data_IF_072252640955
#
_entry.id   IF_072252640955
#
_cell.length_a   1.000
_cell.length_b   1.000
_cell.length_c   1.000
_cell.angle_alpha   90.00
_cell.angle_beta   90.00
_cell.angle_gamma   90.00
#
_symmetry.space_group_name_H-M   'P 1'
#
loop_
_entity.id
_entity.type
_entity.pdbx_description
1 polymer ?
#
# COMPACT_ATOMS: atom_id res chain seq x y z
N UNK A 1 26.74 10.17 16.30
CA UNK A 1 26.43 9.89 17.23
C UNK A 1 25.05 10.28 17.79
N UNK A 2 24.85 11.47 16.67
CA UNK A 2 22.85 12.18 17.65
C UNK A 2 22.30 11.10 16.01
N UNK A 3 22.65 10.86 15.02
CA UNK A 3 21.65 9.82 14.70
C UNK A 3 21.42 8.97 14.89
N UNK A 4 22.29 7.63 16.07
CA UNK A 4 21.71 6.50 16.10
C UNK A 4 21.20 6.77 17.50
N UNK A 5 20.75 8.32 17.87
CA UNK A 5 20.43 8.49 19.05
C UNK A 5 18.70 8.71 18.66
N UNK A 6 18.63 10.04 17.74
CA UNK A 6 17.66 10.16 16.85
C UNK A 6 16.68 8.78 16.52
N UNK A 7 17.33 7.97 15.75
CA UNK A 7 16.76 7.33 14.97
C UNK A 7 16.13 6.08 16.17
N UNK A 8 17.00 5.99 17.46
CA UNK A 8 16.27 4.91 18.45
C UNK A 8 14.86 6.07 18.96
N UNK A 9 14.89 7.12 19.17
CA UNK A 9 13.69 8.02 19.89
C UNK A 9 12.49 7.35 18.58
N UNK A 10 12.61 8.32 16.78
CA UNK A 10 11.35 7.78 15.85
C UNK A 10 11.11 5.96 16.34
N UNK A 11 12.21 5.52 16.57
CA UNK A 11 11.32 3.55 16.68
C UNK A 11 11.15 3.55 17.94
N UNK A 12 11.19 4.19 19.28
CA UNK A 12 10.35 4.32 20.31
C UNK A 12 9.06 5.05 20.07
N UNK A 13 8.89 5.87 19.54
CA UNK A 13 7.24 6.66 19.18
C UNK A 13 6.35 5.39 18.20
N UNK A 14 7.23 4.99 17.49
CA UNK A 14 6.22 3.92 16.69
C UNK A 14 5.81 3.32 17.23
N UNK A 15 6.76 2.68 18.66
CA UNK A 15 6.56 0.81 19.51
C UNK A 15 5.23 1.70 20.32
N UNK A 16 5.35 3.20 20.86
CA UNK A 16 4.52 3.51 21.44
C UNK A 16 3.15 3.52 20.80
N UNK A 17 3.17 3.67 19.93
CA UNK A 17 1.82 3.63 18.93
C UNK A 17 1.25 2.50 18.67
N UNK A 18 2.41 1.54 18.18
CA UNK A 18 1.58 0.09 18.24
C UNK A 18 0.95 -0.29 19.70
N UNK A 19 1.48 -0.08 20.59
CA UNK A 19 1.25 -0.68 22.38
C UNK A 19 -0.38 0.12 22.17
N UNK A 20 -0.57 1.62 21.72
CA UNK A 20 -1.77 2.07 21.83
C UNK A 20 -2.74 1.26 21.00
N UNK A 21 -2.51 0.99 19.58
CA UNK A 21 -3.59 0.20 19.10
C UNK A 21 -3.23 -0.92 19.65
N UNK A 22 -2.60 -1.91 20.36
CA UNK A 22 -2.83 -2.98 20.82
C UNK A 22 -3.69 -2.98 21.63
N UNK A 23 -4.20 -1.67 22.46
CA UNK A 23 -5.05 -2.24 23.66
C UNK A 23 -6.18 -1.31 23.14
N UNK A 24 -6.54 -1.08 22.01
CA UNK A 24 -7.67 -0.56 21.92
C UNK A 24 -8.66 -1.93 21.21
N UNK A 25 -9.09 -2.32 22.96
CA UNK A 25 -9.55 -3.42 21.99
C UNK A 25 -10.74 -3.61 21.49
N UNK A 26 -10.32 -4.95 20.18
CA UNK A 26 -10.47 -5.82 19.34
C UNK A 26 -9.67 -6.11 18.65
N UNK A 27 -8.77 -5.80 18.09
CA UNK A 27 -7.70 -6.55 17.16
C UNK A 27 -6.49 -7.62 17.43
N UNK A 28 -6.49 -7.87 19.04
CA UNK A 28 -5.80 -8.79 19.74
C UNK A 28 -6.06 -10.06 19.61
N UNK A 29 -7.59 -10.07 19.54
CA UNK A 29 -8.46 -11.48 19.97
C UNK A 29 -8.89 -11.79 18.12
N UNK A 30 -9.29 -10.76 17.41
CA UNK A 30 -9.63 -11.22 15.93
C UNK A 30 -8.65 -11.39 14.99
N UNK A 31 -7.35 -10.76 15.30
CA UNK A 31 -6.15 -11.37 14.75
C UNK A 31 -5.02 -12.61 14.69
N UNK A 32 -5.58 -12.88 15.71
CA UNK A 32 -4.70 -14.44 16.15
C UNK A 32 -3.43 -13.57 16.35
N UNK A 33 -3.13 -12.48 17.09
CA UNK A 33 -1.52 -12.19 17.44
C UNK A 33 -0.95 -12.59 18.62
N UNK A 34 0.15 -12.81 18.48
CA UNK A 34 1.35 -13.40 19.17
C UNK A 34 0.97 -13.27 20.94
N UNK A 35 0.37 -13.99 21.57
CA UNK A 35 0.59 -13.87 22.84
C UNK A 35 1.74 -13.54 23.64
N UNK A 36 2.11 -12.28 23.76
CA UNK A 36 3.12 -11.27 24.66
C UNK A 36 2.76 -9.87 24.77
N UNK A 37 3.90 -9.91 25.77
CA UNK A 37 3.76 -8.28 26.11
C UNK A 37 4.72 -7.51 24.95
N UNK A 38 5.00 -7.93 24.57
CA UNK A 38 6.44 -7.05 23.69
C UNK A 38 6.47 -7.80 22.25
N UNK A 39 5.42 -7.57 22.09
CA UNK A 39 5.17 -7.65 20.42
C UNK A 39 5.83 -6.23 19.62
N UNK A 40 6.79 -7.19 18.87
CA UNK A 40 7.37 -6.65 17.81
C UNK A 40 6.68 -5.67 16.51
N UNK A 41 7.12 -4.71 15.94
CA UNK A 41 6.45 -4.64 14.83
C UNK A 41 6.80 -5.62 13.62
N UNK A 42 7.95 -5.90 13.48
CA UNK A 42 8.07 -7.04 12.80
C UNK A 42 6.60 -8.26 12.72
N UNK A 43 6.80 -8.86 13.73
CA UNK A 43 6.04 -9.90 14.33
C UNK A 43 4.54 -9.76 13.50
N UNK A 44 3.65 -8.04 14.24
CA UNK A 44 2.80 -7.54 14.41
C UNK A 44 2.39 -7.80 12.54
N UNK A 45 3.17 -6.95 11.91
CA UNK A 45 3.02 -6.56 10.39
C UNK A 45 2.49 -7.54 9.31
N UNK A 46 4.17 -8.87 10.03
CA UNK A 46 4.03 -10.27 9.22
C UNK A 46 2.33 -10.88 9.25
N UNK A 47 2.00 -10.89 10.16
CA UNK A 47 0.53 -11.15 10.54
C UNK A 47 -0.26 -10.57 9.80
N UNK A 48 -0.63 -9.34 9.86
CA UNK A 48 -1.43 -8.41 9.19
C UNK A 48 -1.34 -7.83 8.09
N UNK A 49 -0.43 -8.58 6.93
CA UNK A 49 -0.47 -8.42 5.51
C UNK A 49 -1.88 -9.90 4.79
N UNK A 50 -1.72 -10.30 5.85
CA UNK A 50 -3.56 -11.08 5.33
C UNK A 50 -4.59 -10.90 5.33
N UNK A 51 -4.56 -9.41 6.23
CA UNK A 51 -4.94 -9.15 6.90
C UNK A 51 -5.06 -7.18 6.31
N UNK A 52 -5.76 -7.01 5.58
CA UNK A 52 -5.50 -5.51 4.42
C UNK A 52 -5.77 -4.58 5.34
N UNK A 53 -7.25 -4.33 5.82
CA UNK A 53 -7.62 -3.66 6.93
C UNK A 53 -7.13 -3.11 8.02
N UNK A 54 -6.80 -4.02 8.75
CA UNK A 54 -5.97 -4.05 10.32
C UNK A 54 -4.24 -3.21 9.77
N UNK A 55 -3.58 -3.96 8.31
CA UNK A 55 -2.62 -3.19 8.52
C UNK A 55 -2.31 -1.92 8.03
N UNK A 56 -3.51 -1.47 6.96
CA UNK A 56 -3.90 -0.20 7.07
C UNK A 56 -4.02 0.93 8.28
N UNK A 57 -4.84 0.02 8.93
CA UNK A 57 -5.70 1.17 10.02
C UNK A 57 -4.29 1.03 11.40
N UNK A 58 -3.14 0.10 11.24
CA UNK A 58 -2.21 0.12 12.16
C UNK A 58 -0.99 1.09 11.65
N UNK A 59 -0.46 1.21 9.97
CA UNK A 59 -0.18 1.98 9.79
C UNK A 59 -0.44 3.40 9.62
N UNK A 60 -1.91 3.94 9.81
CA UNK A 60 -2.25 4.98 9.56
C UNK A 60 -1.88 5.56 11.08
N UNK A 61 -1.72 4.51 12.12
CA UNK A 61 -1.51 5.48 13.69
C UNK A 61 -0.31 5.31 13.74
N UNK A 62 0.76 5.00 12.94
CA UNK A 62 1.98 5.22 13.42
C UNK A 62 2.57 6.60 12.52
N UNK A 63 3.64 7.25 13.83
CA UNK A 63 3.67 8.16 12.83
C UNK A 63 5.05 8.10 11.82
N UNK A 64 5.83 7.47 11.95
CA UNK A 64 6.61 7.24 11.10
C UNK A 64 6.61 5.39 10.31
N UNK A 65 5.61 5.60 9.43
CA UNK A 65 5.20 3.95 8.93
C UNK A 65 6.17 3.47 8.09
N UNK A 66 7.05 4.10 7.19
CA UNK A 66 8.03 4.10 6.38
C UNK A 66 9.17 3.36 7.26
N UNK A 67 9.66 3.86 8.78
CA UNK A 67 10.88 3.28 9.55
C UNK A 67 9.95 1.38 9.52
N UNK A 68 8.36 1.39 10.10
CA UNK A 68 7.69 0.60 10.38
C UNK A 68 7.72 -0.90 9.39
N UNK A 69 7.98 -0.75 8.54
CA UNK A 69 7.60 -0.75 6.71
C UNK A 69 9.03 -1.36 6.67
N UNK A 70 10.43 -0.78 7.15
CA UNK A 70 11.47 -0.96 6.79
C UNK A 70 12.02 -2.10 7.33
N UNK A 71 11.45 -2.37 8.31
CA UNK A 71 11.70 -3.86 9.62
C UNK A 71 10.81 -5.32 8.23
N UNK A 72 10.04 -5.30 7.42
CA UNK A 72 10.07 -6.29 6.61
C UNK A 72 10.79 -6.43 6.00
N UNK A 73 11.01 -8.29 6.12
CA UNK A 73 11.55 -9.00 5.01
C UNK A 73 11.24 -8.81 3.39
N UNK A 74 12.32 -8.45 2.43
CA UNK A 74 11.55 -7.97 1.27
C UNK A 74 10.92 -9.15 0.61
N UNK A 75 10.76 -9.87 0.33
CA UNK A 75 9.82 -10.90 0.39
C UNK A 75 8.12 -11.10 1.00
N UNK A 76 8.06 -10.24 2.37
CA UNK A 76 6.96 -10.13 3.15
C UNK A 76 6.35 -8.94 2.35
N UNK A 77 7.33 -8.06 1.99
CA UNK A 77 6.80 -6.46 1.55
C UNK A 77 6.19 -6.62 -0.11
N UNK A 78 6.46 -7.26 -0.65
CA UNK A 78 6.40 -7.62 -2.48
C UNK A 78 5.05 -8.48 -1.90
N UNK A 79 5.01 -9.57 -1.01
CA UNK A 79 3.69 -10.18 -0.97
C UNK A 79 2.67 -9.31 -0.58
N UNK A 80 2.64 -8.27 0.09
CA UNK A 80 1.62 -7.17 0.25
C UNK A 80 1.64 -6.31 -0.55
N UNK A 81 2.03 -5.82 -1.45
CA UNK A 81 2.84 -5.05 -2.35
C UNK A 81 1.69 -5.54 -3.60
N UNK A 82 1.49 -6.63 -4.02
CA UNK A 82 0.76 -7.70 -4.86
C UNK A 82 -0.42 -8.08 -4.02
N UNK A 83 -0.54 -8.24 -2.83
CA UNK A 83 -2.30 -8.37 -2.21
C UNK A 83 -2.96 -6.75 -2.59
N UNK A 84 -2.12 -5.63 -2.01
CA UNK A 84 -2.96 -3.81 -2.30
C UNK A 84 -3.10 -4.05 -4.34
N UNK A 85 -2.24 -4.55 -4.70
CA UNK A 85 -2.51 -4.46 -6.39
C UNK A 85 -3.78 -5.44 -6.55
N UNK A 86 -4.17 -6.35 -6.35
CA UNK A 86 -4.78 -7.48 -6.56
C UNK A 86 -6.10 -6.70 -5.99
N UNK A 87 -6.30 -5.87 -5.05
CA UNK A 87 -7.11 -5.28 -4.46
C UNK A 87 -7.72 -3.84 -5.31
N UNK A 88 -7.03 -3.83 -5.81
CA UNK A 88 -7.21 -2.46 -6.53
C UNK A 88 -7.91 -3.15 -8.09
N UNK A 89 -7.17 -4.19 -8.59
CA UNK A 89 -7.89 -4.71 -9.79
C UNK A 89 -9.12 -5.44 -9.79
N UNK A 90 -9.13 -6.37 -8.30
CA UNK A 90 -10.99 -6.43 -8.21
C UNK A 90 -11.95 -5.70 -7.97
N UNK A 91 -11.33 -4.32 -7.44
CA UNK A 91 -12.14 -3.04 -7.29
C UNK A 91 -12.48 -2.52 -8.51
N UNK A 92 -11.32 -2.15 -9.64
CA UNK A 92 -11.46 -1.86 -10.43
C UNK A 92 -12.62 -2.74 -11.60
N UNK A 93 -12.33 -4.16 -11.58
CA UNK A 93 -13.23 -4.74 -12.35
C UNK A 93 -14.97 -5.36 -11.60
N UNK A 94 -15.23 -4.37 -10.91
CA UNK A 94 -16.20 -4.84 -9.87
C UNK A 94 -16.80 -3.24 -10.46
N UNK A 95 -16.18 -2.25 -10.57
CA UNK A 95 -16.74 -0.82 -10.83
C UNK A 95 -17.26 -0.68 -12.00
N UNK A 96 -16.48 -1.67 -12.92
CA UNK A 96 -16.95 -1.66 -14.59
C UNK A 96 -18.69 -2.24 -14.63
N UNK A 97 -18.93 -3.23 -13.93
CA UNK A 97 -20.34 -3.75 -13.63
C UNK A 97 -21.59 -2.74 -13.36
N UNK A 98 -21.00 -1.56 -12.68
CA UNK A 98 -21.60 -0.69 -11.76
C UNK A 98 -21.42 0.16 -12.87
N UNK A 99 -21.10 1.00 -13.86
CA UNK A 99 -20.93 1.77 -14.70
C UNK A 99 -22.07 1.65 -16.03
N UNK A 100 -22.96 2.31 -15.88
CA UNK A 100 -24.00 2.58 -16.90
C UNK A 100 -23.71 2.43 -18.26
N UNK A 101 -22.26 2.95 -18.77
CA UNK A 101 -22.00 3.15 -19.89
C UNK A 101 -21.47 1.62 -20.41
N UNK A 102 -21.08 0.86 -19.79
CA UNK A 102 -20.74 -0.43 -19.72
C UNK A 102 -20.99 -1.36 -20.82
N UNK A 103 -20.97 -1.91 -21.42
CA UNK A 103 -21.76 -3.10 -22.51
C UNK A 103 -21.98 -4.09 -22.02
N UNK A 104 -23.58 -4.57 -22.00
CA UNK A 104 -23.47 -6.16 -21.41
C UNK A 104 -22.40 -7.23 -21.33
N UNK A 105 -21.96 -7.02 -22.78
CA UNK A 105 -20.94 -7.80 -23.60
C UNK A 105 -19.67 -7.95 -22.37
N UNK A 106 -19.40 -6.16 -21.78
CA UNK A 106 -18.17 -6.24 -21.13
C UNK A 106 -18.25 -6.64 -19.57
N UNK A 107 -19.89 -6.39 -19.07
CA UNK A 107 -20.35 -6.87 -17.72
C UNK A 107 -20.53 -8.51 -17.53
N UNK A 108 -20.72 -9.14 -18.52
CA UNK A 108 -20.42 -10.55 -18.47
C UNK A 108 -19.59 -11.07 -18.73
N UNK A 109 -18.33 -10.70 -19.28
CA UNK A 109 -16.80 -10.87 -19.31
C UNK A 109 -16.64 -10.42 -17.82
N UNK A 110 -16.54 -9.54 -17.25
CA UNK A 110 -16.25 -8.76 -15.73
C UNK A 110 -16.72 -9.83 -14.69
N UNK A 111 -17.96 -10.52 -15.11
CA UNK A 111 -18.53 -11.14 -13.79
C UNK A 111 -17.64 -12.40 -13.83
N UNK A 112 -17.74 -13.38 -15.30
CA UNK A 112 -16.71 -14.36 -15.29
C UNK A 112 -15.75 -13.86 -15.04
N UNK A 113 -14.59 -13.23 -14.98
CA UNK A 113 -13.35 -12.95 -14.62
C UNK A 113 -13.27 -12.62 -13.12
N UNK A 114 -14.34 -11.73 -12.74
CA UNK A 114 -14.42 -11.77 -10.94
C UNK A 114 -14.43 -12.98 -10.92
N UNK A 115 -15.74 -13.94 -10.70
CA UNK A 115 -15.34 -15.52 -10.51
C UNK A 115 -14.43 -16.18 -10.51
N UNK A 116 -13.59 -16.02 -11.54
CA UNK A 116 -12.73 -17.11 -11.77
C UNK A 116 -11.09 -16.60 -10.77
N UNK A 117 -11.47 -15.18 -10.20
CA UNK A 117 -10.39 -14.00 -9.28
C UNK A 117 -10.32 -14.13 -7.91
N UNK A 118 -11.81 -14.56 -7.12
CA UNK A 118 -11.71 -13.93 -6.21
C UNK A 118 -12.14 -15.91 -5.22
N UNK A 119 -11.86 -17.08 -5.71
CA UNK A 119 -12.51 -18.12 -5.62
C UNK A 119 -11.24 -18.43 -4.25
N UNK A 120 -9.90 -17.37 -3.73
CA UNK A 120 -9.70 -18.04 -2.72
C UNK A 120 -8.97 -16.84 -1.90
N UNK A 121 -9.69 -16.05 -2.07
CA UNK A 121 -9.62 -14.18 -1.65
C UNK A 121 -8.10 -14.29 -1.50
N UNK A 122 -7.93 -14.33 -2.95
CA UNK A 122 -6.27 -13.03 -2.99
C UNK A 122 -5.21 -13.96 -3.13
N UNK A 123 -5.33 -15.64 -3.42
CA UNK A 123 -4.26 -16.52 -3.40
C UNK A 123 -3.39 -16.30 -4.32
N UNK A 124 -2.23 -16.90 -4.81
CA UNK A 124 -1.19 -16.58 -5.77
C UNK A 124 -2.31 -16.82 -7.06
N UNK A 125 -3.22 -17.70 -7.03
CA UNK A 125 -3.71 -18.10 -8.05
C UNK A 125 -4.74 -17.22 -9.17
N UNK A 126 -5.35 -16.55 -7.84
CA UNK A 126 -6.41 -15.27 -7.99
C UNK A 126 -5.65 -14.20 -8.35
N UNK A 127 -4.58 -13.75 -7.06
CA UNK A 127 -3.59 -12.77 -7.97
C UNK A 127 -3.04 -12.88 -9.57
N UNK A 128 -3.01 -14.22 -9.71
CA UNK A 128 -2.19 -14.20 -11.26
C UNK A 128 -3.26 -13.87 -12.34
N UNK A 129 -4.60 -14.01 -11.99
CA UNK A 129 -5.55 -14.31 -13.00
C UNK A 129 -6.21 -12.97 -12.83
N UNK A 130 -6.24 -11.80 -11.71
CA UNK A 130 -6.64 -10.74 -11.88
C UNK A 130 -5.50 -9.45 -12.50
N UNK A 131 -4.30 -10.18 -12.11
CA UNK A 131 -3.59 -9.26 -13.14
C UNK A 131 -3.04 -9.60 -14.60
N UNK A 132 -3.86 -10.70 -15.23
CA UNK A 132 -3.67 -10.70 -16.45
C UNK A 132 -3.38 -9.89 -17.53
N UNK A 133 -2.33 -9.37 -18.35
CA UNK A 133 -2.34 -8.12 -19.41
C UNK A 133 -3.37 -8.46 -20.33
N UNK A 134 -3.57 -10.23 -20.98
CA UNK A 134 -4.47 -9.97 -21.81
C UNK A 134 -5.97 -9.92 -21.45
N UNK A 135 -6.27 -9.93 -20.11
CA UNK A 135 -7.75 -10.13 -19.91
C UNK A 135 -7.68 -8.51 -19.58
N UNK A 136 -7.16 -7.52 -19.40
CA UNK A 136 -7.07 -6.01 -19.20
C UNK A 136 -7.44 -5.60 -20.52
N UNK A 137 -6.44 -5.93 -21.37
CA UNK A 137 -6.06 -5.58 -22.57
C UNK A 137 -7.85 -5.58 -23.78
N UNK A 138 -8.48 -7.30 -23.60
CA UNK A 138 -9.65 -7.58 -23.89
C UNK A 138 -10.48 -6.87 -23.59
N UNK A 139 -10.54 -6.41 -21.85
CA UNK A 139 -11.59 -5.33 -21.30
C UNK A 139 -11.33 -4.08 -21.85
N UNK A 140 -10.66 -3.54 -22.24
CA UNK A 140 -10.30 -2.63 -23.03
C UNK A 140 -11.07 -2.23 -24.39
N UNK A 141 -10.58 -3.25 -24.84
CA UNK A 141 -11.31 -3.54 -26.32
C UNK A 141 -13.40 -4.00 -26.25
N UNK A 142 -13.58 -4.02 -25.08
CA UNK A 142 -14.95 -4.41 -25.20
C UNK A 142 -15.46 -2.85 -24.29
N UNK A 143 -15.06 -2.21 -23.71
CA UNK A 143 -15.19 -0.64 -23.11
C UNK A 143 -13.68 -0.17 -22.80
N UNK A 144 -13.94 0.79 -23.78
CA UNK A 144 -13.03 2.00 -24.15
C UNK A 144 -12.39 2.61 -22.70
N UNK A 145 -12.89 3.03 -21.90
CA UNK A 145 -12.90 4.33 -20.94
C UNK A 145 -12.94 2.92 -19.39
N UNK A 146 -12.45 1.84 -19.41
CA UNK A 146 -11.53 0.80 -18.61
C UNK A 146 -11.00 1.36 -18.00
N UNK A 147 -10.77 1.05 -16.83
CA UNK A 147 -9.39 1.70 -16.04
C UNK A 147 -8.29 0.24 -16.40
N UNK A 148 -7.39 0.88 -16.83
CA UNK A 148 -6.24 -0.21 -16.71
C UNK A 148 -5.43 -0.90 -15.08
N UNK A 149 -5.45 -2.09 -14.77
CA UNK A 149 -5.45 -2.46 -13.86
C UNK A 149 -4.17 -3.52 -14.00
N UNK A 150 -3.79 -4.00 -15.42
CA UNK A 150 -2.52 -4.37 -15.44
C UNK A 150 -1.28 -3.53 -15.40
N UNK A 151 0.13 -4.07 -14.74
CA UNK A 151 1.33 -3.73 -14.72
C UNK A 151 1.70 -2.79 -15.83
N UNK A 152 1.64 -1.28 -15.87
CA UNK A 152 2.50 -1.08 -17.41
C UNK A 152 4.36 -1.62 -17.28
N UNK A 153 4.17 -2.22 -18.89
CA UNK A 153 5.15 -2.14 -19.87
C UNK A 153 6.61 -1.41 -19.41
N UNK A 154 7.78 -1.94 -18.65
CA UNK A 154 8.38 -0.92 -18.37
C UNK A 154 8.73 -0.80 -16.57
N UNK A 155 7.89 -1.09 -16.14
CA UNK A 155 7.98 -0.75 -14.32
C UNK A 155 8.38 -2.14 -14.00
N UNK A 156 9.20 -2.23 -13.08
CA UNK A 156 9.71 -3.38 -12.89
C UNK A 156 9.33 -4.34 -11.45
N UNK A 157 8.55 -5.56 -11.59
CA UNK A 157 7.58 -6.31 -10.87
C UNK A 157 7.81 -5.74 -8.93
N UNK A 158 8.89 -5.80 -8.57
CA UNK A 158 9.47 -5.46 -7.27
C UNK A 158 8.84 -3.53 -6.89
N UNK A 159 9.31 -3.33 -7.77
CA UNK A 159 8.55 -1.45 -8.21
C UNK A 159 7.37 -1.84 -8.11
N UNK A 160 6.70 -1.74 -8.68
CA UNK A 160 4.81 -2.32 -9.27
C UNK A 160 4.56 -2.70 -7.55
N UNK A 161 4.75 -3.76 -7.14
CA UNK A 161 4.43 -4.34 -5.60
C UNK A 161 4.78 -3.14 -4.53
N UNK A 162 6.09 -2.01 -4.73
CA UNK A 162 6.38 -1.22 -3.72
C UNK A 162 5.59 -0.33 -3.98
N UNK A 163 4.92 0.34 -5.00
CA UNK A 163 3.96 1.47 -5.19
C UNK A 163 2.80 1.47 -4.73
N UNK A 164 2.30 0.23 -4.60
CA UNK A 164 0.95 -0.45 -4.40
C UNK A 164 1.27 0.15 -2.78
N UNK A 165 2.53 0.00 -2.36
CA UNK A 165 2.10 -0.17 -0.32
C UNK A 165 2.62 1.77 0.06
N UNK A 166 3.03 2.44 -1.03
CA UNK A 166 3.34 3.25 -0.77
C UNK A 166 2.21 4.44 -0.11
N UNK A 167 0.87 4.04 -0.45
CA UNK A 167 -0.08 5.13 -0.20
C UNK A 167 -0.31 4.71 1.44
N UNK A 168 0.42 3.58 1.73
CA UNK A 168 0.28 3.30 3.50
C UNK A 168 1.66 3.51 3.95
N UNK A 169 3.06 3.17 3.62
CA UNK A 169 4.47 3.18 4.10
C UNK A 169 4.47 5.02 3.88
N UNK A 170 4.23 5.79 2.96
CA UNK A 170 4.82 7.00 2.91
C UNK A 170 3.77 8.13 3.31
N UNK A 171 4.42 8.49 4.98
CA UNK A 171 3.90 9.28 6.05
C UNK A 171 3.13 10.40 5.38
N UNK A 172 3.47 11.17 4.61
CA UNK A 172 2.76 12.39 3.68
C UNK A 172 2.39 11.96 2.38
N UNK A 173 1.78 10.88 1.97
CA UNK A 173 1.24 10.69 1.04
C UNK A 173 -0.29 11.18 0.15
N UNK A 174 -1.05 11.30 2.01
CA UNK A 174 -2.04 11.62 1.65
C UNK A 174 -2.28 13.44 0.85
N UNK A 175 -1.18 14.02 1.36
CA UNK A 175 -1.11 15.55 0.74
C UNK A 175 0.01 15.54 0.08
N UNK A 176 0.32 14.51 -0.63
CA UNK A 176 0.89 14.57 -2.04
C UNK A 176 0.29 15.33 -2.90
N UNK A 177 0.11 15.81 -4.55
CA UNK A 177 -0.44 16.11 -5.43
C UNK A 177 -0.87 14.66 -5.58
N UNK A 178 -0.57 13.60 -5.40
CA UNK A 178 -1.26 11.90 -5.66
C UNK A 178 -2.20 11.58 -4.70
N UNK A 179 -1.95 11.66 -3.30
CA UNK A 179 -2.69 11.32 -2.21
C UNK A 179 -4.03 10.94 -2.35
N UNK A 180 -4.91 11.64 -3.29
CA UNK A 180 -6.34 11.72 -4.07
C UNK A 180 -6.29 10.71 -5.02
N UNK A 181 -5.59 10.53 -5.68
CA UNK A 181 -5.68 10.04 -7.03
C UNK A 181 -6.11 8.60 -7.00
N UNK A 182 -7.25 8.06 -7.86
CA UNK A 182 -7.41 6.89 -7.67
C UNK A 182 -6.50 5.79 -7.90
N UNK A 183 -6.49 4.88 -7.14
CA UNK A 183 -5.05 3.63 -7.16
C UNK A 183 -5.28 3.18 -8.68
N UNK A 184 -6.02 3.04 -9.49
CA UNK A 184 -6.22 2.74 -10.97
C UNK A 184 -4.77 3.04 -11.84
N UNK A 185 -4.64 4.33 -11.17
CA UNK A 185 -3.78 5.56 -12.51
C UNK A 185 -1.94 5.74 -11.75
N UNK A 186 -1.84 4.75 -10.58
CA UNK A 186 -0.44 4.48 -9.89
C UNK A 186 0.81 4.33 -11.41
N UNK A 187 0.33 3.41 -12.21
CA UNK A 187 1.36 2.95 -13.34
C UNK A 187 1.61 4.52 -14.32
N UNK A 188 0.80 4.99 -14.43
CA UNK A 188 0.78 6.37 -14.98
C UNK A 188 1.31 6.98 -14.39
N UNK A 189 1.06 7.69 -12.96
CA UNK A 189 2.20 8.32 -11.66
C UNK A 189 3.75 8.05 -11.91
N UNK A 190 3.90 6.91 -11.63
CA UNK A 190 5.29 6.26 -11.49
C UNK A 190 6.03 6.75 -12.52
N UNK A 191 5.78 6.78 -13.92
CA UNK A 191 5.94 7.27 -15.54
C UNK A 191 6.01 8.81 -15.03
N UNK A 192 5.42 9.24 -15.10
CA UNK A 192 5.21 11.11 -14.93
C UNK A 192 6.08 11.23 -14.04
N UNK A 193 6.05 10.59 -12.61
CA UNK A 193 6.75 11.61 -11.59
C UNK A 193 8.15 11.02 -11.26
N UNK A 194 9.17 11.03 -11.71
CA UNK A 194 10.50 10.85 -10.83
C UNK A 194 10.76 10.54 -9.45
N UNK A 195 10.14 11.12 -8.82
CA UNK A 195 10.52 11.13 -7.49
C UNK A 195 9.52 10.00 -6.87
N UNK A 196 8.74 9.11 -7.04
CA UNK A 196 7.78 8.10 -7.33
C UNK A 196 8.73 6.82 -7.89
N UNK A 197 9.27 7.09 -9.00
CA UNK A 197 10.57 5.87 -9.42
C UNK A 197 11.48 5.57 -8.83
N UNK A 198 12.43 6.39 -8.36
CA UNK A 198 13.16 6.84 -7.11
C UNK A 198 13.02 6.40 -5.99
N UNK A 199 11.97 6.26 -5.00
CA UNK A 199 11.89 5.68 -3.97
C UNK A 199 11.16 4.15 -4.26
N UNK A 200 10.58 3.69 -5.49
CA UNK A 200 10.20 2.50 -5.60
C UNK A 200 11.77 1.70 -5.95
N UNK A 201 12.32 2.15 -7.06
CA UNK A 201 13.86 1.64 -7.23
C UNK A 201 14.78 1.52 -6.12
N UNK A 202 14.74 2.62 -5.13
CA UNK A 202 15.87 2.56 -3.95
C UNK A 202 15.30 1.72 -3.08
N UNK A 203 14.27 1.72 -2.67
CA UNK A 203 13.56 0.37 -1.54
C UNK A 203 13.45 -0.75 -2.61
N UNK A 204 13.25 -1.28 -3.42
CA UNK A 204 13.43 -2.58 -4.41
C UNK A 204 15.09 -2.93 -4.23
N UNK A 205 15.86 -2.63 -4.09
CA UNK A 205 17.64 -2.52 -4.71
C UNK A 205 18.11 -2.25 -3.12
N UNK A 206 17.70 -1.48 -2.22
CA UNK A 206 17.91 -1.35 -1.00
C UNK A 206 17.42 -1.44 0.20
N UNK A 207 16.34 -1.36 0.20
CA UNK A 207 15.74 -1.16 0.98
C UNK A 207 15.77 -0.17 1.70
N UNK A 208 15.67 0.63 1.03
CA UNK A 208 15.55 2.32 1.21
C UNK A 208 14.56 2.93 1.32
N UNK A 209 14.06 3.41 2.50
CA UNK A 209 12.89 4.31 2.43
C UNK A 209 13.25 5.61 2.78
N UNK A 210 14.40 5.64 2.65
CA UNK A 210 14.88 7.13 3.07
C UNK A 210 14.59 8.44 2.07
N UNK A 211 14.46 8.14 0.52
CA UNK A 211 13.77 8.74 -0.41
C UNK A 211 12.42 9.53 -0.54
N UNK A 212 11.52 8.69 0.27
CA UNK A 212 10.32 9.12 1.36
C UNK A 212 9.88 10.58 1.14
N UNK A 213 10.90 11.20 2.29
CA UNK A 213 11.12 12.84 2.40
C UNK A 213 11.20 13.25 0.88
N UNK A 214 11.46 12.89 -0.23
CA UNK A 214 11.94 13.39 -1.56
C UNK A 214 9.71 13.81 -1.79
N UNK A 215 9.28 12.91 -1.61
CA UNK A 215 7.65 13.22 -2.11
C UNK A 215 7.44 14.51 -2.11
N UNK A 216 6.96 15.06 -2.99
CA UNK A 216 6.43 16.76 -3.22
C UNK A 216 4.79 16.66 -2.36
N UNK A 217 5.12 16.64 -0.99
CA UNK A 217 4.25 17.27 0.05
C UNK A 217 4.09 18.69 0.52
N UNK A 218 4.65 19.33 -0.16
CA UNK A 218 4.64 20.81 0.59
C UNK A 218 5.10 20.98 1.66
N UNK A 219 5.43 19.60 2.89
CA UNK A 219 5.89 19.85 4.19
C UNK A 219 7.28 19.11 4.29
N UNK A 220 8.62 19.49 5.50
CA UNK A 220 9.74 19.65 5.25
C UNK A 220 9.34 18.55 6.99
N UNK A 221 10.87 18.24 6.80
CA UNK A 221 11.12 17.25 7.68
C UNK A 221 10.79 18.47 9.36
N UNK A 222 11.06 19.37 9.14
CA UNK A 222 11.31 20.35 9.85
C UNK A 222 9.49 20.41 10.77
N UNK A 223 8.42 20.69 9.77
CA UNK A 223 7.22 20.55 9.63
C UNK A 223 6.99 19.16 10.59
N UNK A 224 7.23 18.24 9.74
CA UNK A 224 6.97 16.69 10.91
C UNK A 224 7.09 17.05 12.15
N UNK A 225 8.30 17.73 12.35
CA UNK A 225 9.34 17.34 13.96
C UNK A 225 7.83 18.45 14.76
N UNK A 226 8.00 19.45 14.12
CA UNK A 226 6.74 20.21 14.89
C UNK A 226 5.16 19.78 15.12
N UNK A 227 4.75 19.47 13.87
CA UNK A 227 3.34 18.85 14.39
C UNK A 227 3.30 17.52 15.10
N UNK A 228 4.39 16.52 15.62
CA UNK A 228 4.89 15.92 16.48
C UNK A 228 4.91 15.84 17.92
N UNK A 229 5.78 17.09 17.93
CA UNK A 229 5.84 18.32 19.24
C UNK A 229 4.55 18.68 19.62
N UNK A 230 3.45 18.94 18.78
CA UNK A 230 2.14 19.23 19.39
C UNK A 230 0.89 18.25 19.54
N UNK A 231 1.16 17.15 19.51
CA UNK A 231 0.66 16.29 19.82
C UNK A 231 -0.73 15.50 18.37
N UNK A 232 -0.47 16.10 17.47
CA UNK A 232 -0.99 15.57 16.57
C UNK A 232 -0.67 14.59 15.74
N UNK A 233 -1.51 13.67 15.49
CA UNK A 233 -0.96 12.22 14.51
C UNK A 233 -0.14 13.00 13.15
N UNK A 234 0.72 12.18 12.24
CA UNK A 234 1.67 12.37 11.63
C UNK A 234 1.22 12.48 10.40
N UNK A 235 -0.46 12.35 10.03
CA UNK A 235 -1.26 12.07 9.30
C UNK A 235 -2.21 12.89 9.26
N UNK A 236 -2.44 13.45 11.24
CA UNK A 236 -3.95 15.05 10.57
C UNK A 236 -3.39 16.41 10.31
N UNK A 237 -3.65 16.17 8.63
CA UNK A 237 -3.33 17.43 8.12
C UNK A 237 -4.05 17.34 6.54
#
# INVERSE_FOLDING_TARGET
MADRTKLRQLRKENHTALRDWMTRGQHRQQLNLPAGSTNTLLEVLTVLIEHRVAIHELLATLPYPELAVKVLPKAVLLRWGDLEAYDVQVSAIRHVLLEESASLQAKDYCNTWLHACTTDNGSLRDRTIARDPNRWRRLASLFPDAPAGARPTGIDPECWAILHTLQHAAWAWEVTPWGAAPRTILGSLYHDHPALQRVCESVAAWSDWGEVISLPSGFTWEDRMVSMETGLSAQAH
#
